data_IF_101437357767
#
_entry.id   IF_101437357767
#
_cell.length_a   1.000
_cell.length_b   1.000
_cell.length_c   1.000
_cell.angle_alpha   90.00
_cell.angle_beta   90.00
_cell.angle_gamma   90.00
#
_symmetry.space_group_name_H-M   'P 1'
#
loop_
_entity.id
_entity.type
_entity.pdbx_description
1 polymer ?
#
# COMPACT_ATOMS: atom_id res chain seq x y z
N UNK A 1 3.68 -50.97 -17.45
CA UNK A 1 5.03 -49.84 -17.28
C UNK A 1 4.52 -48.65 -18.19
N UNK A 2 4.70 -48.25 -19.25
CA UNK A 2 4.04 -47.35 -20.17
C UNK A 2 3.10 -46.44 -20.14
N UNK A 3 1.82 -47.33 -19.76
CA UNK A 3 0.56 -46.39 -19.21
C UNK A 3 0.63 -45.59 -18.12
N UNK A 4 1.92 -45.82 -16.96
CA UNK A 4 1.70 -45.38 -15.83
C UNK A 4 2.83 -44.32 -15.97
N UNK A 5 3.73 -43.85 -16.49
CA UNK A 5 4.18 -43.40 -16.93
C UNK A 5 3.62 -41.71 -17.44
N UNK A 6 2.91 -42.52 -18.71
CA UNK A 6 2.33 -41.05 -19.30
C UNK A 6 1.39 -40.77 -18.21
N UNK A 7 0.44 -41.24 -17.25
CA UNK A 7 -0.42 -40.70 -16.44
C UNK A 7 0.44 -39.72 -15.56
N UNK A 8 1.22 -40.05 -15.27
CA UNK A 8 2.25 -39.25 -14.49
C UNK A 8 2.74 -37.85 -15.48
N UNK A 9 3.46 -38.06 -16.16
CA UNK A 9 3.71 -36.50 -17.13
C UNK A 9 2.22 -35.60 -17.48
N UNK A 10 1.39 -36.67 -17.35
CA UNK A 10 0.17 -35.50 -18.28
C UNK A 10 -0.83 -34.93 -16.49
N UNK A 11 -0.15 -35.50 -15.59
CA UNK A 11 -0.74 -34.79 -14.15
C UNK A 11 0.69 -34.07 -13.83
N UNK A 12 1.86 -34.04 -13.94
CA UNK A 12 2.60 -33.16 -13.67
C UNK A 12 2.34 -31.68 -14.91
N UNK A 13 2.32 -32.15 -16.12
CA UNK A 13 1.97 -30.96 -16.97
C UNK A 13 0.94 -30.49 -16.42
N UNK A 14 -0.02 -30.68 -15.89
CA UNK A 14 -1.02 -29.72 -15.45
C UNK A 14 -0.95 -29.06 -14.02
N UNK A 15 -0.06 -29.87 -13.48
CA UNK A 15 -0.15 -29.45 -11.75
C UNK A 15 1.27 -27.89 -11.98
N UNK A 16 1.77 -27.85 -13.70
CA UNK A 16 2.98 -27.04 -13.69
C UNK A 16 1.91 -26.02 -14.69
N UNK A 17 1.04 -25.96 -14.96
CA UNK A 17 0.49 -24.93 -16.02
C UNK A 17 -0.96 -24.58 -15.27
N UNK A 18 -0.89 -24.58 -13.52
CA UNK A 18 -1.44 -23.80 -12.55
C UNK A 18 -0.62 -22.64 -11.77
N UNK A 19 0.45 -22.25 -12.05
CA UNK A 19 1.35 -21.64 -11.98
C UNK A 19 1.43 -20.20 -13.05
N UNK A 20 0.42 -19.85 -13.37
CA UNK A 20 0.75 -18.99 -14.36
C UNK A 20 -0.06 -17.52 -12.88
N UNK A 21 0.73 -17.57 -12.08
CA UNK A 21 0.82 -16.73 -11.19
C UNK A 21 1.04 -15.16 -12.06
N UNK A 22 0.02 -14.18 -11.81
CA UNK A 22 -0.07 -12.97 -12.45
C UNK A 22 1.59 -12.30 -11.72
N UNK A 23 3.01 -12.13 -12.20
CA UNK A 23 4.03 -11.59 -12.46
C UNK A 23 3.58 -10.37 -12.45
N UNK A 24 2.80 -9.95 -11.17
CA UNK A 24 3.23 -8.06 -10.86
C UNK A 24 4.30 -8.13 -10.57
N UNK A 25 4.95 -7.07 -11.72
CA UNK A 25 6.25 -6.40 -11.15
C UNK A 25 6.24 -5.75 -9.92
N UNK A 26 6.22 -6.45 -8.81
CA UNK A 26 6.00 -5.63 -7.69
C UNK A 26 7.83 -5.42 -6.83
N UNK A 27 7.97 -4.23 -6.25
CA UNK A 27 9.44 -4.46 -5.71
C UNK A 27 8.93 -3.78 -4.12
N UNK A 28 9.97 -4.23 -3.44
CA UNK A 28 10.20 -4.35 -1.55
C UNK A 28 11.09 -3.65 -1.78
N UNK A 29 11.39 -2.56 -0.75
CA UNK A 29 12.95 -1.97 -0.72
C UNK A 29 12.49 -2.18 1.05
N UNK A 30 13.03 -2.47 1.91
CA UNK A 30 13.15 -2.29 3.47
C UNK A 30 14.76 -1.28 3.45
N UNK A 31 14.56 -0.14 4.22
CA UNK A 31 15.57 0.62 4.25
C UNK A 31 16.81 -0.31 5.58
N UNK A 32 17.80 0.32 5.22
CA UNK A 32 19.29 -0.29 6.28
C UNK A 32 18.60 0.10 8.14
N UNK A 33 18.26 -0.32 8.72
CA UNK A 33 18.18 0.29 9.89
C UNK A 33 16.84 0.13 10.52
N UNK A 34 15.76 0.02 9.34
CA UNK A 34 14.55 0.33 9.43
C UNK A 34 13.67 -1.05 10.14
N UNK A 35 12.73 -0.69 11.40
CA UNK A 35 11.95 -1.86 12.11
C UNK A 35 10.55 -1.46 11.82
N UNK A 36 10.43 -2.34 11.04
CA UNK A 36 8.99 -2.23 10.51
C UNK A 36 7.74 -3.50 11.53
N UNK A 37 8.89 -4.35 12.13
CA UNK A 37 8.31 -5.19 13.07
C UNK A 37 7.28 -3.80 14.31
N UNK A 38 7.68 -2.92 14.25
CA UNK A 38 7.00 -2.03 15.56
C UNK A 38 6.29 -0.99 15.18
N UNK A 39 5.60 -0.99 13.98
CA UNK A 39 4.52 -1.33 12.99
C UNK A 39 3.19 -1.55 13.46
N UNK A 40 2.38 -0.82 14.44
CA UNK A 40 1.02 -1.46 14.97
C UNK A 40 -0.07 -0.74 14.30
N UNK A 41 0.27 0.85 14.31
CA UNK A 41 -0.45 1.59 13.54
C UNK A 41 -0.19 2.47 12.32
N UNK A 42 -0.87 2.52 11.60
CA UNK A 42 -0.78 3.32 9.88
C UNK A 42 -1.51 3.91 9.69
N UNK A 43 -1.11 5.12 9.52
CA UNK A 43 -2.22 6.78 8.89
C UNK A 43 -2.12 6.73 7.92
N UNK A 44 -3.20 6.85 7.42
CA UNK A 44 -2.86 7.06 5.33
C UNK A 44 -3.02 8.91 4.96
N UNK A 45 -1.80 9.29 4.48
CA UNK A 45 -1.91 10.64 4.15
C UNK A 45 -2.51 10.48 2.67
N UNK A 46 -2.76 11.91 2.54
CA UNK A 46 -3.22 12.39 1.18
C UNK A 46 -2.19 11.85 -0.08
N UNK A 47 -2.61 11.09 -0.74
CA UNK A 47 -2.02 10.35 -2.24
C UNK A 47 -1.79 11.75 -3.18
N UNK A 48 -0.40 11.45 -3.46
CA UNK A 48 0.21 12.23 -4.59
C UNK A 48 -0.20 11.63 -5.94
N UNK A 49 -1.74 12.28 -6.41
CA UNK A 49 -2.07 11.73 -7.55
C UNK A 49 -2.32 13.00 -8.04
N UNK A 50 -3.00 12.42 -9.22
CA UNK A 50 -3.32 13.69 -10.57
C UNK A 50 -4.38 12.49 -11.36
N UNK A 51 -5.43 11.95 -11.21
CA UNK A 51 -6.59 11.39 -12.26
C UNK A 51 -6.34 11.69 -13.46
N UNK A 52 -5.78 10.63 -14.76
CA UNK A 52 -5.98 10.60 -15.99
C UNK A 52 -6.96 9.44 -16.42
N UNK A 53 -7.84 9.94 -16.95
CA UNK A 53 -8.53 9.15 -17.56
C UNK A 53 -10.18 9.29 -17.14
N UNK A 54 -11.51 8.42 -17.76
CA UNK A 54 -12.48 8.89 -17.26
C UNK A 54 -13.09 8.31 -16.10
N UNK A 55 -12.32 7.35 -15.71
CA UNK A 55 -12.90 6.49 -15.00
C UNK A 55 -11.99 6.51 -13.46
N UNK A 56 -11.09 7.42 -13.66
CA UNK A 56 -10.19 7.20 -12.97
C UNK A 56 -10.47 8.01 -11.67
N UNK A 57 -10.46 7.18 -10.51
CA UNK A 57 -11.21 7.87 -8.96
C UNK A 57 -10.59 9.00 -9.02
N UNK A 58 -11.37 10.21 -7.85
CA UNK A 58 -10.92 11.05 -7.72
C UNK A 58 -9.84 10.94 -6.33
N UNK A 59 -9.42 12.10 -6.06
CA UNK A 59 -8.54 12.03 -4.49
C UNK A 59 -8.91 11.19 -3.06
N UNK A 60 -9.85 11.83 -3.37
CA UNK A 60 -11.47 11.35 -1.94
C UNK A 60 -11.33 9.95 -2.27
N UNK A 61 -12.08 9.58 -3.35
CA UNK A 61 -12.49 8.14 -3.94
C UNK A 61 -11.07 7.08 -3.46
N UNK A 62 -9.94 8.08 -4.42
CA UNK A 62 -8.62 6.79 -3.90
C UNK A 62 -8.23 6.70 -2.58
N UNK A 63 -8.17 7.49 -1.55
CA UNK A 63 -8.17 7.35 -0.43
C UNK A 63 -9.30 6.83 0.08
N UNK A 64 -10.33 6.48 -0.33
CA UNK A 64 -11.26 5.17 0.70
C UNK A 64 -10.85 4.16 0.34
N UNK A 65 -10.59 4.05 -1.12
CA UNK A 65 -10.21 2.70 -1.88
C UNK A 65 -9.06 2.14 -1.20
N UNK A 66 -7.93 3.11 -1.05
CA UNK A 66 -6.75 2.82 -0.20
C UNK A 66 -7.54 2.44 0.97
N UNK A 67 -8.04 3.02 2.26
CA UNK A 67 -8.14 2.78 3.77
C UNK A 67 -9.27 1.36 3.20
N UNK A 68 -10.67 1.58 2.60
CA UNK A 68 -11.14 -0.24 2.48
C UNK A 68 -9.98 -1.46 2.27
N UNK A 69 -9.34 -1.01 1.66
CA UNK A 69 -8.38 -2.47 1.48
C UNK A 69 -7.45 -2.56 2.13
N UNK A 70 -7.22 -1.66 3.25
CA UNK A 70 -6.52 -2.14 4.53
C UNK A 70 -6.80 -3.37 4.97
N UNK A 71 -7.94 -4.13 5.25
CA UNK A 71 -8.73 -5.03 5.90
C UNK A 71 -8.15 -6.01 5.51
N UNK A 72 -7.44 -6.04 3.87
CA UNK A 72 -6.40 -7.35 3.53
C UNK A 72 -5.64 -7.58 4.65
N UNK A 73 -4.90 -6.72 5.64
CA UNK A 73 -3.63 -6.42 6.49
C UNK A 73 -4.04 -7.19 8.30
N UNK A 74 -3.05 -6.36 8.68
CA UNK A 74 -3.65 -6.99 10.12
C UNK A 74 -3.15 -5.47 10.98
N UNK A 75 -2.15 -4.96 10.38
CA UNK A 75 -2.32 -3.34 11.26
C UNK A 75 -3.27 -2.47 11.05
N UNK A 76 -3.64 -2.02 12.26
CA UNK A 76 -4.08 -0.97 12.17
C UNK A 76 -4.26 0.90 11.39
N UNK A 77 -5.02 0.80 10.80
CA UNK A 77 -5.27 1.58 9.60
C UNK A 77 -6.33 3.14 10.11
N UNK A 78 -5.39 4.17 10.18
CA UNK A 78 -6.32 5.27 10.20
C UNK A 78 -6.38 5.86 9.27
N UNK A 79 -7.47 6.08 8.92
CA UNK A 79 -8.31 7.35 7.83
C UNK A 79 -7.70 8.34 7.80
N UNK A 80 -7.29 9.04 6.87
CA UNK A 80 -6.65 10.46 6.64
C UNK A 80 -7.79 11.59 7.00
N UNK A 81 -9.22 11.12 7.21
CA UNK A 81 -10.44 11.88 7.03
C UNK A 81 -10.15 11.07 8.76
N UNK A 82 -9.88 10.73 9.88
CA UNK A 82 -10.04 10.42 10.82
C UNK A 82 -8.76 10.64 11.49
N UNK A 83 -7.83 11.34 10.85
CA UNK A 83 -6.88 11.88 11.45
C UNK A 83 -6.74 13.08 10.95
N UNK A 84 -7.64 13.88 10.33
CA UNK A 84 -7.96 15.36 10.28
C UNK A 84 -8.86 15.69 11.53
N UNK A 85 -9.71 14.78 11.66
CA UNK A 85 -10.81 15.02 12.93
C UNK A 85 -10.40 15.06 14.27
N UNK A 86 -9.27 13.87 14.27
CA UNK A 86 -8.33 13.72 15.65
C UNK A 86 -7.38 15.19 15.57
N UNK A 87 -7.04 15.72 14.81
CA UNK A 87 -5.79 17.10 14.40
C UNK A 87 -6.87 18.25 15.26
N UNK A 88 -7.57 18.36 14.46
CA UNK A 88 -8.87 19.68 14.82
C UNK A 88 -9.70 19.48 15.92
N UNK A 89 -10.03 18.14 16.48
CA UNK A 89 -10.44 18.16 17.68
C UNK A 89 -9.18 18.30 18.38
N UNK A 90 -7.65 18.34 18.58
CA UNK A 90 -6.72 18.60 19.69
C UNK A 90 -6.45 20.14 19.21
N UNK A 91 -7.27 20.57 18.73
CA UNK A 91 -6.96 21.91 18.72
C UNK A 91 -5.94 22.66 17.37
N UNK A 92 -5.93 21.69 16.21
CA UNK A 92 -4.81 21.80 15.53
C UNK A 92 -5.99 22.59 14.21
N UNK A 93 -5.50 23.15 13.30
CA UNK A 93 -5.81 23.71 12.06
C UNK A 93 -6.66 22.19 11.21
N UNK A 94 -8.04 22.73 10.62
CA UNK A 94 -8.86 21.86 9.57
C UNK A 94 -7.79 21.25 8.47
N UNK A 95 -7.06 20.54 8.17
CA UNK A 95 -6.59 20.02 7.33
C UNK A 95 -7.05 19.68 6.08
N UNK A 96 -8.24 19.61 5.99
CA UNK A 96 -9.27 19.03 4.72
C UNK A 96 -9.32 20.70 4.20
N UNK A 97 -9.47 21.71 4.62
CA UNK A 97 -9.91 22.92 3.73
C UNK A 97 -8.21 23.74 3.29
N UNK A 98 -6.89 23.04 4.10
CA UNK A 98 -5.95 23.59 3.49
C UNK A 98 -5.15 22.87 1.72
N UNK A 99 -4.12 23.52 1.54
CA UNK A 99 -3.31 23.08 0.11
C UNK A 99 -2.55 21.77 0.83
N UNK A 100 -2.46 20.96 -0.34
CA UNK A 100 -1.78 19.84 0.17
C UNK A 100 -0.40 20.42 0.71
N UNK A 101 0.12 21.21 0.36
CA UNK A 101 1.85 21.40 1.04
C UNK A 101 1.61 21.55 2.82
N UNK A 102 0.29 22.58 3.07
CA UNK A 102 0.25 22.92 4.30
C UNK A 102 -0.87 21.52 4.60
N UNK A 103 -1.77 20.92 4.52
CA UNK A 103 -2.19 19.44 4.86
C UNK A 103 -0.87 18.69 5.81
N UNK A 104 -0.57 18.85 4.23
CA UNK A 104 1.07 17.22 4.72
C UNK A 104 1.76 17.85 5.75
N UNK A 105 2.13 19.02 5.61
CA UNK A 105 3.30 19.54 6.79
C UNK A 105 2.77 19.34 8.21
N UNK A 106 1.24 19.69 8.53
CA UNK A 106 0.50 19.47 9.77
C UNK A 106 0.44 18.33 10.03
N UNK A 107 -0.14 17.09 9.03
CA UNK A 107 -0.46 15.85 9.34
C UNK A 107 0.85 14.62 9.59
N UNK A 108 2.15 15.42 9.06
CA UNK A 108 3.51 14.94 9.73
C UNK A 108 3.60 15.28 11.26
N UNK A 109 3.90 16.73 11.22
CA UNK A 109 3.55 17.34 12.76
C UNK A 109 2.88 16.64 13.89
N UNK A 110 1.71 16.00 13.20
CA UNK A 110 0.76 15.59 14.43
C UNK A 110 1.12 13.89 14.52
N UNK A 111 1.73 13.02 13.24
CA UNK A 111 1.40 11.33 12.98
C UNK A 111 1.76 10.74 14.36
N UNK A 112 2.49 11.34 15.04
CA UNK A 112 3.05 10.31 15.95
C UNK A 112 2.09 10.20 17.14
N UNK A 113 1.59 11.34 16.82
CA UNK A 113 0.33 11.32 18.83
C UNK A 113 -0.89 10.07 18.48
N UNK A 114 -0.35 9.51 17.55
CA UNK A 114 -1.90 8.83 16.63
C UNK A 114 -1.27 7.57 15.88
N UNK A 115 -0.38 7.35 15.43
CA UNK A 115 0.39 6.28 14.58
C UNK A 115 1.69 6.32 14.75
N UNK A 116 1.94 4.95 15.05
CA UNK A 116 3.99 4.71 14.87
C UNK A 116 4.29 4.95 13.45
N UNK A 117 3.51 4.92 11.91
CA UNK A 117 4.13 5.20 10.97
C UNK A 117 2.75 6.35 9.86
N UNK A 118 3.08 6.84 9.36
CA UNK A 118 2.51 6.98 8.05
C UNK A 118 2.60 6.79 6.53
N UNK A 119 1.79 6.83 5.34
CA UNK A 119 1.67 5.90 4.28
C UNK A 119 1.50 7.18 3.62
N UNK A 120 2.60 7.33 2.52
CA UNK A 120 2.08 8.29 1.23
C UNK A 120 2.01 7.20 -0.01
N UNK A 121 0.78 6.98 -0.30
CA UNK A 121 0.72 6.67 -1.85
C UNK A 121 0.92 8.02 -2.96
N UNK A 122 2.09 7.59 -4.14
CA UNK A 122 2.38 8.53 -5.24
C UNK A 122 1.99 7.49 -6.20
N UNK A 123 0.54 7.79 -7.25
CA UNK A 123 0.14 6.96 -8.27
C UNK A 123 1.00 7.69 -9.48
N UNK A 124 1.47 7.10 -10.21
CA UNK A 124 1.56 7.08 -11.51
C UNK A 124 1.21 6.34 -12.79
N UNK A 125 0.68 7.50 -13.84
CA UNK A 125 -0.06 6.92 -15.12
C UNK A 125 0.49 7.02 -16.09
N UNK A 126 2.02 6.50 -16.40
CA UNK A 126 2.47 6.65 -18.00
C UNK A 126 1.93 5.69 -18.81
N UNK A 127 3.27 4.65 -19.34
CA UNK A 127 2.12 3.39 -19.98
C UNK A 127 1.14 2.30 -19.53
N UNK A 128 1.36 2.45 -18.15
CA UNK A 128 0.62 1.48 -17.27
C UNK A 128 0.21 2.19 -15.49
N UNK A 129 -0.52 1.86 -15.01
CA UNK A 129 -0.43 2.76 -13.57
C UNK A 129 0.10 1.86 -12.98
N UNK A 130 0.86 2.77 -11.85
CA UNK A 130 2.34 2.30 -10.98
C UNK A 130 1.85 3.19 -9.43
N UNK A 131 1.91 2.09 -8.45
CA UNK A 131 1.52 2.53 -7.21
C UNK A 131 2.86 2.44 -6.53
N UNK A 132 3.54 3.36 -5.76
CA UNK A 132 3.94 3.34 -5.03
C UNK A 132 4.24 4.12 -3.14
N UNK A 133 3.81 3.08 -2.10
CA UNK A 133 3.49 3.32 -0.97
C UNK A 133 4.89 3.22 0.00
N UNK A 134 5.14 4.72 0.54
CA UNK A 134 5.97 4.78 0.99
C UNK A 134 5.96 5.09 2.80
N UNK A 135 6.15 4.01 3.66
CA UNK A 135 5.84 3.96 4.95
C UNK A 135 7.20 4.96 5.52
N UNK A 136 6.65 6.03 6.47
CA UNK A 136 7.77 6.93 6.97
C UNK A 136 7.16 6.34 8.74
N UNK A 137 8.28 6.53 9.40
CA UNK A 137 8.14 6.60 10.82
C UNK A 137 7.60 8.02 11.40
N UNK A 138 6.43 7.94 11.71
CA UNK A 138 5.87 8.97 12.66
C UNK A 138 7.21 9.82 13.78
N UNK A 139 7.03 11.27 13.75
CA UNK A 139 7.79 11.63 14.77
C UNK A 139 8.89 11.92 13.99
N UNK A 140 9.67 11.26 13.35
CA UNK A 140 11.23 11.34 12.63
C UNK A 140 10.97 11.56 10.94
N UNK A 141 9.92 11.03 10.55
CA UNK A 141 9.86 10.83 8.94
C UNK A 141 10.91 10.31 8.31
N UNK A 142 11.69 9.21 8.88
CA UNK A 142 12.57 8.56 8.42
C UNK A 142 11.80 7.40 7.69
N UNK A 143 12.06 7.16 6.38
CA UNK A 143 11.75 6.27 5.57
C UNK A 143 12.08 4.56 5.83
N UNK A 144 11.18 3.80 6.15
CA UNK A 144 11.29 2.48 6.42
C UNK A 144 10.89 2.15 5.81
N UNK A 145 9.87 1.68 4.72
CA UNK A 145 9.47 0.51 3.73
C UNK A 145 9.17 1.65 2.22
N UNK A 146 9.25 1.09 0.87
CA UNK A 146 8.72 1.26 0.17
C UNK A 146 8.24 0.08 -0.71
N UNK A 147 6.42 0.23 -1.49
CA UNK A 147 6.42 -0.81 -1.88
C UNK A 147 6.04 -0.15 -3.32
N UNK A 148 6.29 -0.77 -4.33
CA UNK A 148 6.34 -0.25 -5.72
C UNK A 148 5.65 -1.62 -6.67
N UNK A 149 3.98 -1.29 -7.30
CA UNK A 149 3.33 -2.14 -8.47
C UNK A 149 3.03 -1.90 -9.32
N UNK A 150 2.66 -2.04 -10.16
CA UNK A 150 2.56 -2.15 -11.66
C UNK A 150 0.98 -2.91 -11.92
N UNK A 151 0.32 -2.33 -12.38
CA UNK A 151 -0.76 -2.70 -12.84
C UNK A 151 -0.91 -3.72 -14.03
N UNK A 152 -1.73 -4.51 -14.65
CA UNK A 152 -1.27 -5.53 -15.50
C UNK A 152 -0.82 -4.90 -16.69
N UNK A 153 -1.03 -5.20 -17.68
CA UNK A 153 -0.59 -4.13 -19.27
C UNK A 153 -2.19 -4.20 -19.70
N UNK A 154 -2.96 -5.08 -19.16
CA UNK A 154 -4.46 -5.38 -19.82
C UNK A 154 -5.12 -4.52 -18.62
N UNK A 155 -4.97 -4.11 -17.33
CA UNK A 155 -5.97 -3.65 -16.46
C UNK A 155 -6.57 -1.60 -16.45
N UNK A 156 -7.50 -1.75 -16.32
CA UNK A 156 -8.01 -0.31 -16.68
C UNK A 156 -7.68 0.50 -15.59
N UNK A 157 -7.51 1.47 -15.65
CA UNK A 157 -7.05 2.74 -14.83
C UNK A 157 -8.75 3.06 -14.23
N UNK A 158 -8.98 2.13 -12.88
CA UNK A 158 -10.22 2.15 -12.64
C UNK A 158 -10.08 1.82 -10.76
N UNK A 159 -11.45 2.20 -10.54
CA UNK A 159 -11.34 1.69 -8.97
C UNK A 159 -11.15 -0.19 -8.51
N UNK A 160 -11.24 -0.20 -9.13
CA UNK A 160 -11.19 -1.85 -8.77
C UNK A 160 -9.49 -2.47 -8.95
N UNK A 161 -9.09 -1.76 -10.25
CA UNK A 161 -7.37 -2.30 -10.58
C UNK A 161 -6.57 -1.37 -8.90
N UNK A 162 -7.15 0.04 -8.55
CA UNK A 162 -6.81 0.73 -7.71
C UNK A 162 -6.90 -0.02 -6.23
N UNK A 163 -8.13 -0.62 -6.23
CA UNK A 163 -8.62 -1.51 -5.30
C UNK A 163 -7.52 -2.75 -4.64
N UNK A 164 -7.24 -3.51 -5.58
CA UNK A 164 -6.38 -4.63 -5.62
C UNK A 164 -4.58 -4.45 -5.74
N UNK A 165 -4.26 -3.71 -6.60
CA UNK A 165 -3.36 -2.55 -5.88
C UNK A 165 -2.52 -2.36 -4.67
N UNK A 166 -3.32 -2.02 -3.90
CA UNK A 166 -4.00 -1.12 -2.13
C UNK A 166 -3.61 -2.14 -1.17
N UNK A 167 -4.89 -3.51 -1.77
CA UNK A 167 -4.68 -4.96 -1.00
C UNK A 167 -3.46 -5.47 -1.03
N UNK A 168 -2.61 -5.52 -2.20
CA UNK A 168 -1.46 -6.28 -2.76
C UNK A 168 -0.14 -5.11 -1.73
N UNK A 169 -0.29 -3.91 -1.45
CA UNK A 169 0.58 -3.36 -0.43
C UNK A 169 0.81 -3.76 0.93
N UNK A 170 -0.77 -3.79 1.57
CA UNK A 170 -1.09 -4.39 2.90
C UNK A 170 -0.84 -6.03 3.16
N UNK A 171 -1.12 -6.95 1.86
CA UNK A 171 -0.68 -8.04 2.18
C UNK A 171 0.93 -8.03 2.11
N UNK A 172 1.48 -7.53 1.72
CA UNK A 172 2.78 -7.36 1.25
C UNK A 172 3.60 -7.11 2.26
N UNK A 173 3.31 -5.73 3.13
CA UNK A 173 3.58 -5.32 4.15
C UNK A 173 3.87 -6.64 5.29
N UNK A 174 2.76 -6.66 5.91
CA UNK A 174 2.67 -7.64 6.44
C UNK A 174 3.86 -8.99 6.21
N UNK A 175 3.73 -9.87 5.06
CA UNK A 175 4.87 -10.54 4.76
C UNK A 175 6.44 -9.71 5.05
N UNK A 176 6.42 -8.80 4.91
CA UNK A 176 7.63 -7.87 5.32
C UNK A 176 8.07 -7.87 6.62
N UNK A 177 6.81 -7.89 7.51
CA UNK A 177 6.95 -7.94 9.00
C UNK A 177 7.18 -9.41 9.63
N UNK A 178 6.56 -10.23 8.81
CA UNK A 178 6.72 -11.64 9.22
C UNK A 178 7.95 -11.66 9.19
N UNK A 179 8.63 -11.60 7.69
CA UNK A 179 10.32 -11.86 7.36
C UNK A 179 11.36 -11.06 8.18
N UNK A 180 10.77 -9.91 8.76
CA UNK A 180 11.89 -9.07 9.28
C UNK A 180 11.82 -9.83 10.74
N UNK A 181 10.47 -10.12 11.88
CA UNK A 181 10.24 -10.92 12.74
C UNK A 181 11.18 -12.08 12.89
N UNK A 182 11.24 -12.96 11.95
CA UNK A 182 12.23 -14.14 11.65
C UNK A 182 13.35 -14.07 11.50
N UNK A 183 14.22 -13.40 10.98
CA UNK A 183 15.76 -12.49 11.34
C UNK A 183 16.27 -12.40 12.13
N UNK A 184 14.87 -11.47 13.32
CA UNK A 184 15.40 -11.13 14.72
C UNK A 184 15.53 -12.35 15.51
N UNK A 185 15.18 -13.57 15.58
CA UNK A 185 15.21 -14.49 16.19
C UNK A 185 16.32 -15.03 15.90
#
# INVERSE_FOLDING_TARGET
MKRFIQFFLTVCMVVFSAQVAFANTDKVTLYEGADITAVHRMALALPRYTPIGENAPDKEALNKIVYKASDAGRCYVIAYDEMAENIKSAGGADIKVLDYRKAMKIFKENADKYADAYVILTVANNSRTSFFFDVYKSGTNELLYTYQIFANKHDKDDENTYKLLSEQFFKQFEVSVKDQMKKKK
#
